data_IF_716554008254
#
_entry.id   IF_716554008254
#
_cell.length_a   1.000
_cell.length_b   1.000
_cell.length_c   1.000
_cell.angle_alpha   90.00
_cell.angle_beta   90.00
_cell.angle_gamma   90.00
#
_symmetry.space_group_name_H-M   'P 1'
#
loop_
_entity.id
_entity.type
_entity.pdbx_description
1 polymer ?
#
# COMPACT_ATOMS: atom_id res chain seq x y z
N UNK A 1 3.79 -27.21 -1.75
CA UNK A 1 3.87 -28.57 -0.90
C UNK A 1 2.50 -29.76 -0.77
N UNK A 2 2.67 -30.60 -1.52
CA UNK A 2 1.74 -31.06 -1.08
C UNK A 2 1.58 -31.94 -0.09
N UNK A 3 0.51 -32.60 0.55
CA UNK A 3 0.27 -33.41 1.74
C UNK A 3 -0.24 -34.83 1.98
N UNK A 4 0.71 -35.50 0.34
CA UNK A 4 0.06 -36.67 -0.02
C UNK A 4 0.60 -37.80 0.74
N UNK A 5 0.82 -37.39 2.17
CA UNK A 5 1.77 -38.19 2.54
C UNK A 5 0.61 -38.60 3.92
N UNK A 6 -0.36 -37.64 4.39
CA UNK A 6 -1.42 -37.56 5.56
C UNK A 6 -2.42 -39.00 5.09
N UNK A 7 -2.43 -39.94 5.62
CA UNK A 7 -3.91 -40.50 5.72
C UNK A 7 -5.14 -40.37 5.26
N UNK A 8 -5.64 -40.50 4.32
CA UNK A 8 -7.24 -40.25 4.66
C UNK A 8 -7.68 -40.73 5.67
N UNK A 9 -8.46 -39.42 6.55
CA UNK A 9 -9.36 -40.21 7.42
C UNK A 9 -10.74 -41.26 7.36
N UNK A 10 -11.07 -42.12 8.18
CA UNK A 10 -12.18 -43.10 7.30
C UNK A 10 -13.41 -41.95 7.37
N UNK A 11 -13.94 -42.44 6.05
CA UNK A 11 -15.63 -41.85 5.76
C UNK A 11 -14.52 -40.51 5.34
N UNK A 12 -13.26 -39.89 4.82
CA UNK A 12 -12.92 -38.44 4.05
C UNK A 12 -13.23 -38.89 2.32
N UNK A 13 -14.13 -39.03 1.43
CA UNK A 13 -13.69 -39.28 0.19
C UNK A 13 -12.57 -37.85 -0.58
N UNK A 14 -11.58 -37.81 -1.39
CA UNK A 14 -10.82 -37.19 -1.88
C UNK A 14 -11.30 -36.23 -2.55
N UNK A 15 -12.67 -36.44 -3.12
CA UNK A 15 -13.83 -35.56 -3.33
C UNK A 15 -14.33 -34.17 -2.84
N UNK A 16 -14.58 -34.58 -1.10
CA UNK A 16 -14.83 -33.53 -0.17
C UNK A 16 -14.16 -32.20 0.02
N UNK A 17 -13.16 -32.16 -0.60
CA UNK A 17 -12.53 -31.18 -0.99
C UNK A 17 -13.61 -29.94 -1.48
N UNK A 18 -13.01 -28.85 -1.38
CA UNK A 18 -13.79 -27.12 -1.84
C UNK A 18 -13.52 -27.16 -3.20
N UNK A 19 -15.12 -26.57 -3.98
CA UNK A 19 -14.89 -26.87 -5.40
C UNK A 19 -14.03 -26.38 -6.15
N UNK A 20 -13.52 -26.16 -7.07
CA UNK A 20 -12.72 -25.84 -8.03
C UNK A 20 -13.64 -24.26 -7.94
N UNK A 21 -14.81 -24.13 -8.22
CA UNK A 21 -15.15 -22.64 -8.31
C UNK A 21 -15.29 -22.30 -6.94
N UNK A 22 -15.57 -22.60 -5.86
CA UNK A 22 -15.25 -22.12 -4.63
C UNK A 22 -13.88 -21.13 -4.56
N UNK A 23 -12.86 -22.23 -4.70
CA UNK A 23 -11.62 -22.28 -5.18
C UNK A 23 -11.01 -20.77 -5.41
N UNK A 24 -11.70 -20.46 -6.66
CA UNK A 24 -11.42 -19.62 -7.24
C UNK A 24 -12.16 -17.99 -6.70
N UNK A 25 -13.47 -18.52 -6.44
CA UNK A 25 -13.81 -17.14 -5.97
C UNK A 25 -13.22 -16.32 -5.18
N UNK A 26 -12.79 -17.43 -4.06
CA UNK A 26 -11.75 -17.41 -2.41
C UNK A 26 -10.79 -16.82 -2.90
N UNK A 27 -10.04 -17.40 -3.99
CA UNK A 27 -8.97 -16.15 -4.37
C UNK A 27 -9.08 -14.79 -5.13
N UNK A 28 -10.16 -14.45 -5.87
CA UNK A 28 -10.41 -13.31 -6.34
C UNK A 28 -11.26 -12.37 -5.14
N UNK A 29 -11.61 -13.17 -4.75
CA UNK A 29 -12.15 -12.37 -3.36
C UNK A 29 -11.05 -11.46 -2.66
N UNK A 30 -10.09 -13.30 -2.44
CA UNK A 30 -8.82 -12.45 -1.80
C UNK A 30 -7.70 -11.69 -2.07
N UNK A 31 -7.89 -11.40 -3.33
CA UNK A 31 -6.69 -10.15 -4.31
C UNK A 31 -7.12 -9.06 -4.28
N UNK A 32 -8.73 -9.22 -4.41
CA UNK A 32 -9.33 -7.50 -4.69
C UNK A 32 -9.59 -7.19 -2.92
N UNK A 33 -9.76 -7.95 -1.82
CA UNK A 33 -9.63 -7.49 -0.23
C UNK A 33 -7.80 -6.79 -0.30
N UNK A 34 -6.91 -7.49 -0.96
CA UNK A 34 -5.70 -7.54 -0.50
C UNK A 34 -5.44 -5.99 -1.36
N UNK A 35 -5.88 -5.86 -2.40
CA UNK A 35 -5.67 -4.59 -3.71
C UNK A 35 -6.28 -3.30 -3.17
N UNK A 36 -7.48 -3.52 -2.34
CA UNK A 36 -8.00 -2.47 -1.72
C UNK A 36 -7.44 -2.25 -0.65
N UNK A 37 -7.02 -2.98 0.70
CA UNK A 37 -6.05 -2.63 1.51
C UNK A 37 -4.59 -2.15 1.10
N UNK A 38 -3.99 -2.74 -0.04
CA UNK A 38 -2.80 -1.89 -0.48
C UNK A 38 -3.00 -0.23 -1.20
N UNK A 39 -4.34 -0.05 -1.77
CA UNK A 39 -4.74 1.14 -2.10
C UNK A 39 -5.07 2.30 -0.91
N UNK A 40 -5.45 1.64 0.11
CA UNK A 40 -5.59 2.29 1.30
C UNK A 40 -4.31 2.90 2.10
N UNK A 41 -3.21 1.56 2.37
CA UNK A 41 -2.17 2.31 2.73
C UNK A 41 -1.34 3.03 1.97
N UNK A 42 -1.49 3.00 0.39
CA UNK A 42 -0.73 3.97 -0.34
C UNK A 42 -1.65 5.18 -0.12
N UNK A 43 -3.20 5.86 -0.44
CA UNK A 43 -3.34 6.66 0.10
C UNK A 43 -3.01 7.58 1.56
N UNK A 44 -3.23 6.64 2.69
CA UNK A 44 -2.74 7.40 3.87
C UNK A 44 -1.45 7.62 3.89
N UNK A 45 -0.80 7.26 3.58
CA UNK A 45 1.02 7.19 3.31
C UNK A 45 1.51 8.15 2.29
N UNK A 46 0.63 8.83 1.56
CA UNK A 46 0.36 9.92 0.62
C UNK A 46 0.41 11.08 1.03
N UNK A 47 -0.74 11.18 1.65
CA UNK A 47 -1.86 12.17 2.62
C UNK A 47 -0.73 12.52 3.79
N UNK A 48 -0.46 11.90 4.64
CA UNK A 48 0.80 12.54 6.04
C UNK A 48 1.70 12.67 5.19
N UNK A 49 2.75 12.65 4.05
CA UNK A 49 3.50 13.06 3.82
C UNK A 49 3.48 14.41 3.54
N UNK A 50 2.37 14.84 2.85
CA UNK A 50 2.23 15.89 2.15
C UNK A 50 1.54 16.91 2.84
N UNK A 51 1.27 16.36 4.24
CA UNK A 51 0.39 17.60 5.12
C UNK A 51 1.98 17.77 6.00
N UNK A 52 2.77 16.87 6.15
CA UNK A 52 3.88 16.82 6.77
C UNK A 52 4.56 18.28 6.13
N UNK A 53 4.91 17.96 5.05
CA UNK A 53 5.52 18.95 4.27
C UNK A 53 5.38 20.35 4.09
N UNK A 54 3.79 20.45 4.28
CA UNK A 54 2.82 21.99 4.23
C UNK A 54 3.25 22.02 5.70
N UNK A 55 3.11 21.61 6.66
CA UNK A 55 3.22 21.73 8.31
C UNK A 55 5.25 22.21 8.53
N UNK A 56 6.38 21.67 7.76
CA UNK A 56 7.62 22.03 7.41
C UNK A 56 7.99 23.06 6.93
N UNK A 57 7.07 23.80 5.81
CA UNK A 57 7.77 24.40 5.05
C UNK A 57 8.25 25.77 5.29
N UNK A 58 9.22 26.10 4.15
CA UNK A 58 10.01 27.50 4.68
C UNK A 58 8.69 28.68 4.69
N UNK A 59 9.28 30.03 5.69
CA UNK A 59 8.27 31.15 5.50
C UNK A 59 8.16 31.83 4.33
N UNK A 60 6.96 32.17 3.65
CA UNK A 60 7.07 32.52 2.28
C UNK A 60 6.90 31.48 1.15
N UNK A 61 6.60 30.10 1.17
CA UNK A 61 6.10 29.10 0.33
C UNK A 61 4.79 28.90 0.48
N UNK A 62 4.00 29.17 -0.04
CA UNK A 62 2.62 28.72 0.13
C UNK A 62 1.94 27.22 0.24
N UNK A 63 1.12 26.74 0.83
CA UNK A 63 0.71 25.04 0.89
C UNK A 63 0.44 24.65 -0.86
N UNK A 64 -0.15 25.28 -2.00
CA UNK A 64 -0.03 24.75 -2.83
C UNK A 64 1.19 24.84 -3.31
N UNK A 65 2.01 25.46 -3.30
CA UNK A 65 3.64 25.12 -3.99
C UNK A 65 4.49 24.33 -3.70
N UNK A 66 4.02 23.25 -2.28
CA UNK A 66 4.38 22.11 -1.64
C UNK A 66 4.07 21.09 -2.55
N UNK A 67 5.32 20.21 -3.17
CA UNK A 67 5.60 18.92 -3.73
C UNK A 67 6.23 17.56 -2.88
N UNK A 68 5.17 16.94 -2.44
CA UNK A 68 5.66 15.85 -2.13
C UNK A 68 6.11 14.77 -2.62
N UNK A 69 7.13 14.31 -2.77
CA UNK A 69 7.56 12.73 -3.48
C UNK A 69 8.12 12.00 -2.59
N UNK A 70 7.29 10.77 -3.17
CA UNK A 70 7.71 9.08 -2.54
C UNK A 70 9.37 9.28 -3.04
N UNK A 71 10.12 8.82 -2.00
CA UNK A 71 11.79 8.27 -2.55
C UNK A 71 11.43 6.75 -1.83
N UNK A 72 12.20 5.94 -2.48
CA UNK A 72 12.20 4.38 -2.13
C UNK A 72 13.40 4.01 -1.44
N UNK A 73 14.65 5.07 -1.36
CA UNK A 73 15.70 4.82 -0.65
C UNK A 73 16.41 6.08 -0.20
N UNK A 74 16.48 6.68 1.27
CA UNK A 74 15.86 5.91 2.57
C UNK A 74 14.28 5.76 2.72
N UNK A 75 13.46 4.93 2.88
CA UNK A 75 12.07 5.11 2.61
C UNK A 75 10.92 6.13 3.22
N UNK A 76 10.46 6.89 2.72
CA UNK A 76 9.72 7.72 3.19
C UNK A 76 9.26 9.05 1.93
N UNK A 77 9.01 10.21 2.14
CA UNK A 77 8.28 11.13 1.51
C UNK A 77 9.77 12.47 1.42
N UNK A 78 9.91 12.87 0.46
CA UNK A 78 10.78 14.18 0.69
C UNK A 78 9.66 15.44 -0.32
N UNK A 79 10.04 16.30 0.73
CA UNK A 79 9.60 17.86 0.30
C UNK A 79 10.32 18.47 -0.31
N UNK A 80 9.72 18.42 -1.50
CA UNK A 80 10.18 19.84 -2.63
C UNK A 80 9.24 21.15 -2.70
N UNK A 81 10.77 22.04 -2.51
CA UNK A 81 10.12 23.47 -2.41
C UNK A 81 10.31 24.12 -3.52
N UNK A 82 9.46 24.86 -4.16
CA UNK A 82 10.65 25.50 -5.29
C UNK A 82 11.60 26.73 -4.44
N UNK A 83 12.39 26.45 -5.35
CA UNK A 83 13.48 27.12 -5.13
C UNK A 83 13.27 28.55 -5.99
N UNK A 84 12.44 29.53 -5.33
CA UNK A 84 12.57 30.75 -5.68
C UNK A 84 12.82 31.58 -4.49
N UNK A 85 14.05 32.19 -5.23
CA UNK A 85 14.88 33.02 -4.55
C UNK A 85 14.48 33.53 -2.75
N UNK A 86 15.73 32.39 -2.52
CA UNK A 86 15.82 32.87 -1.03
C UNK A 86 17.50 33.45 -1.05
N UNK A 87 16.95 34.70 -1.67
CA UNK A 87 17.71 35.89 -1.20
C UNK A 87 17.39 36.01 0.12
N UNK A 88 18.33 36.01 0.95
CA UNK A 88 19.14 36.36 2.32
C UNK A 88 18.83 37.69 2.12
N UNK A 89 18.28 38.61 2.62
CA UNK A 89 18.40 39.96 2.51
C UNK A 89 17.49 40.92 3.99
#
# INVERSE_FOLDING_TARGET
MSWDWVPARPGEDPRDGPSPALRRVVTVLVVLVTAVFVVYYATIGLGQGEDRCVAERPQGVSAGQVEARWRWWPPGTACVYPTGDVTRA
#
